data_IF_705025192614
#
_entry.id   IF_705025192614
#
_cell.length_a   1.000
_cell.length_b   1.000
_cell.length_c   1.000
_cell.angle_alpha   90.00
_cell.angle_beta   90.00
_cell.angle_gamma   90.00
#
_symmetry.space_group_name_H-M   'P 1'
#
loop_
_entity.id
_entity.type
_entity.pdbx_description
1 polymer ?
#
# COMPACT_ATOMS: atom_id res chain seq x y z
N UNK A 1 4.85 10.35 -24.43
CA UNK A 1 4.25 10.96 -23.53
C UNK A 1 3.86 10.07 -22.08
N UNK A 2 4.08 9.88 -21.02
CA UNK A 2 2.84 8.54 -20.41
C UNK A 2 1.78 9.63 -19.62
N UNK A 3 0.82 9.04 -20.15
CA UNK A 3 -0.42 9.54 -20.18
C UNK A 3 -1.45 9.29 -18.82
N UNK A 4 -1.61 10.18 -17.79
CA UNK A 4 -2.60 10.46 -16.69
C UNK A 4 -2.69 9.37 -16.12
N UNK A 5 -3.68 8.33 -17.17
CA UNK A 5 -3.96 6.89 -16.64
C UNK A 5 -2.77 6.36 -16.28
N UNK A 6 -2.06 6.12 -16.84
CA UNK A 6 -0.46 5.21 -16.73
C UNK A 6 -0.06 5.28 -15.27
N UNK A 7 0.02 6.61 -14.21
CA UNK A 7 0.22 7.08 -13.45
C UNK A 7 -0.47 6.49 -12.52
N UNK A 8 -2.02 6.72 -12.67
CA UNK A 8 -3.06 6.59 -11.66
C UNK A 8 -2.74 4.97 -11.41
N UNK A 9 -2.92 4.24 -12.95
CA UNK A 9 -2.60 2.57 -12.49
C UNK A 9 -1.50 2.16 -11.79
N UNK A 10 -0.25 2.96 -12.15
CA UNK A 10 0.63 2.68 -10.94
C UNK A 10 0.75 2.74 -9.29
N UNK A 11 -0.16 3.49 -8.99
CA UNK A 11 -0.61 4.01 -7.59
C UNK A 11 -1.36 3.09 -7.18
N UNK A 12 -2.58 2.97 -7.69
CA UNK A 12 -3.14 1.67 -7.67
C UNK A 12 -2.80 0.33 -7.46
N UNK A 13 -2.08 0.16 -8.41
CA UNK A 13 -1.12 -1.68 -8.19
C UNK A 13 0.06 -1.62 -7.20
N UNK A 14 0.57 -0.08 -6.72
CA UNK A 14 1.11 -0.25 -5.15
C UNK A 14 0.29 -0.56 -4.14
N UNK A 15 -0.87 0.26 -4.30
CA UNK A 15 -2.15 -0.34 -3.67
C UNK A 15 -2.51 -1.09 -3.32
N UNK A 16 -2.23 -1.81 -4.27
CA UNK A 16 -3.20 -3.61 -4.59
C UNK A 16 -1.55 -4.22 -4.15
N UNK A 17 -0.38 -3.71 -3.85
CA UNK A 17 0.66 -4.75 -3.38
C UNK A 17 0.75 -4.64 -2.38
N UNK A 18 0.40 -3.83 -1.28
CA UNK A 18 0.58 -3.21 -0.10
C UNK A 18 1.66 -2.44 -0.05
N UNK A 19 2.28 -2.17 -0.82
CA UNK A 19 3.28 -1.18 -1.56
C UNK A 19 3.21 0.44 -0.65
N UNK A 20 3.35 0.51 0.44
CA UNK A 20 3.62 1.62 0.75
C UNK A 20 4.23 3.13 0.50
N UNK A 21 5.56 2.09 0.34
CA UNK A 21 6.86 3.29 -0.27
C UNK A 21 6.81 3.74 -1.90
N UNK A 22 5.84 2.20 -2.37
CA UNK A 22 6.20 2.87 -3.77
C UNK A 22 4.81 3.58 -4.06
N UNK A 23 3.87 3.83 -2.92
CA UNK A 23 3.17 4.57 -3.30
C UNK A 23 2.79 6.23 -2.67
N UNK A 24 4.01 6.08 -1.31
CA UNK A 24 4.08 7.40 -1.38
C UNK A 24 4.90 8.05 -2.30
N UNK A 25 5.96 7.46 -2.79
CA UNK A 25 6.79 8.33 -3.82
C UNK A 25 6.05 8.39 -5.05
N UNK A 26 5.08 7.47 -4.95
CA UNK A 26 4.25 7.59 -6.85
C UNK A 26 3.62 9.20 -6.55
N UNK A 27 2.90 9.02 -4.93
CA UNK A 27 2.27 10.61 -5.07
C UNK A 27 3.19 11.84 -5.05
N UNK A 28 4.64 11.31 -4.48
CA UNK A 28 5.49 12.65 -4.08
C UNK A 28 5.56 13.14 -5.78
N UNK A 29 6.20 12.19 -6.24
CA UNK A 29 6.58 12.59 -8.04
C UNK A 29 5.72 13.00 -8.85
N UNK A 30 4.30 12.57 -8.74
CA UNK A 30 3.25 13.09 -9.92
C UNK A 30 2.33 14.13 -9.47
N UNK A 31 3.25 15.26 -9.27
CA UNK A 31 2.85 16.60 -9.13
C UNK A 31 1.55 17.18 -10.66
N UNK A 32 2.55 16.73 -11.60
CA UNK A 32 1.01 16.90 -12.63
C UNK A 32 -0.66 16.44 -12.36
N UNK A 33 -0.58 14.96 -11.65
CA UNK A 33 -1.72 13.96 -11.60
C UNK A 33 -2.68 15.45 -10.30
N UNK A 34 -1.89 16.05 -9.52
CA UNK A 34 -2.55 17.25 -9.03
C UNK A 34 -3.24 18.61 -9.69
N UNK A 35 -2.74 18.68 -10.79
CA UNK A 35 -3.10 19.78 -11.85
C UNK A 35 -3.83 19.10 -12.54
N UNK A 36 -4.65 17.78 -12.77
CA UNK A 36 -5.75 17.09 -13.32
C UNK A 36 -6.75 17.77 -13.42
N UNK A 37 -7.59 18.22 -14.61
CA UNK A 37 -9.02 19.17 -14.50
C UNK A 37 -10.24 17.53 -14.25
N UNK A 38 -9.66 16.60 -14.48
CA UNK A 38 -10.65 15.47 -13.94
C UNK A 38 -11.02 15.24 -12.90
N UNK A 39 -12.53 15.42 -12.73
CA UNK A 39 -12.92 15.45 -11.16
C UNK A 39 -12.72 13.65 -10.35
N UNK A 40 -12.58 12.90 -11.54
CA UNK A 40 -12.93 11.61 -11.27
C UNK A 40 -11.61 11.04 -10.76
N UNK A 41 -10.47 11.74 -11.60
CA UNK A 41 -8.73 11.70 -11.15
C UNK A 41 -8.62 12.07 -10.00
N UNK A 42 -8.91 13.27 -9.26
CA UNK A 42 -8.62 14.50 -8.24
C UNK A 42 -9.77 13.37 -6.92
N UNK A 43 -11.10 12.58 -7.12
CA UNK A 43 -11.48 11.89 -6.21
C UNK A 43 -10.29 10.80 -6.14
N UNK A 44 -9.91 10.19 -6.90
CA UNK A 44 -8.96 8.85 -6.72
C UNK A 44 -7.66 9.30 -6.63
N UNK A 45 -6.91 10.34 -6.35
CA UNK A 45 -6.12 10.94 -5.76
C UNK A 45 -6.22 10.96 -4.07
N UNK A 46 -6.69 12.00 -3.73
CA UNK A 46 -7.58 11.80 -2.28
C UNK A 46 -7.55 10.84 -1.89
N UNK A 47 -7.94 9.77 -2.21
CA UNK A 47 -8.72 8.08 -1.79
C UNK A 47 -7.02 8.07 -1.49
N UNK A 48 -6.14 7.89 -2.35
CA UNK A 48 -4.85 6.91 -2.65
C UNK A 48 -4.10 7.90 -1.13
N UNK A 49 -4.31 9.37 -1.41
CA UNK A 49 -3.28 9.69 -0.38
C UNK A 49 -3.72 9.31 0.97
N UNK A 50 -5.33 9.56 1.50
CA UNK A 50 -5.77 9.02 3.05
C UNK A 50 -5.34 7.54 3.29
N UNK A 51 -4.90 6.99 1.89
CA UNK A 51 -4.62 5.35 2.25
C UNK A 51 -3.05 5.44 2.55
N UNK A 52 -2.56 6.06 1.82
CA UNK A 52 -1.25 6.54 2.15
C UNK A 52 -0.62 6.67 3.59
N UNK A 53 -1.55 8.10 3.93
CA UNK A 53 -1.22 8.59 5.70
C UNK A 53 -1.71 7.61 6.06
N UNK A 54 -2.62 6.69 6.16
CA UNK A 54 -2.86 5.42 7.08
C UNK A 54 -1.69 4.02 6.88
N UNK A 55 -1.23 4.40 5.85
CA UNK A 55 0.18 3.18 6.13
C UNK A 55 1.09 3.81 6.44
N UNK A 56 1.70 4.72 6.53
CA UNK A 56 2.72 5.37 7.39
C UNK A 56 2.43 5.37 8.32
N UNK A 57 1.41 5.09 9.22
CA UNK A 57 1.14 5.30 10.41
C UNK A 57 1.09 3.56 10.74
N UNK A 58 0.67 2.86 10.20
CA UNK A 58 0.87 1.50 10.08
C UNK A 58 2.17 0.89 10.21
N UNK A 59 2.84 1.47 9.32
CA UNK A 59 4.12 1.15 9.34
C UNK A 59 5.23 1.44 10.22
N UNK A 60 5.08 2.55 10.67
CA UNK A 60 5.56 3.31 11.92
C UNK A 60 5.59 2.75 13.07
N UNK A 61 4.68 1.41 13.64
CA UNK A 61 4.21 0.52 14.16
C UNK A 61 4.46 -0.35 14.46
N UNK A 62 4.65 -1.14 13.23
CA UNK A 62 4.34 -2.61 12.76
C UNK A 62 5.69 -2.75 11.93
N UNK A 63 6.78 -1.73 11.61
CA UNK A 63 8.32 -2.11 10.50
C UNK A 63 7.46 -1.37 8.97
N UNK A 64 8.21 -1.36 8.18
CA UNK A 64 8.56 -1.06 6.24
C UNK A 64 8.04 -2.37 6.60
N UNK A 65 7.25 -2.49 5.34
CA UNK A 65 6.76 -3.56 4.62
C UNK A 65 5.63 -4.45 5.59
N UNK A 66 4.93 -3.65 6.27
CA UNK A 66 3.98 -4.52 7.34
C UNK A 66 2.63 -4.82 6.73
N UNK A 67 2.29 -3.65 5.31
CA UNK A 67 1.23 -3.52 4.59
C UNK A 67 1.57 -4.99 3.44
N UNK A 68 2.42 -5.10 3.24
CA UNK A 68 2.39 -5.84 2.03
C UNK A 68 1.72 -7.17 1.56
N UNK A 69 0.78 -7.13 0.40
CA UNK A 69 0.00 -7.57 0.14
C UNK A 69 0.83 -9.30 -0.11
N UNK A 70 0.91 -10.32 0.78
CA UNK A 70 1.22 -11.63 0.50
C UNK A 70 0.85 -12.62 -0.26
N UNK A 71 -0.34 -12.45 -0.48
CA UNK A 71 -1.05 -13.02 -2.10
C UNK A 71 -0.96 -12.27 -3.05
N UNK A 72 -0.43 -11.10 -3.36
CA UNK A 72 0.04 -10.54 -4.29
C UNK A 72 1.06 -11.22 -5.31
N UNK A 73 0.27 -11.62 -6.80
CA UNK A 73 2.16 -12.40 -7.59
C UNK A 73 3.52 -11.58 -7.86
N UNK A 74 3.17 -10.57 -7.70
CA UNK A 74 4.14 -9.72 -7.76
C UNK A 74 5.19 -9.50 -6.85
N UNK A 75 4.63 -10.10 -5.27
CA UNK A 75 5.29 -9.79 -4.16
C UNK A 75 6.53 -10.93 -4.24
N UNK A 76 6.09 -12.41 -4.70
CA UNK A 76 7.46 -13.15 -4.98
C UNK A 76 8.16 -13.08 -5.79
N UNK A 77 7.67 -12.15 -6.81
CA UNK A 77 8.74 -11.41 -8.12
C UNK A 77 9.77 -10.17 -7.41
N UNK A 78 9.25 -9.22 -6.61
CA UNK A 78 9.82 -8.28 -6.41
C UNK A 78 10.91 -8.78 -5.27
N UNK A 79 10.56 -9.86 -4.44
CA UNK A 79 11.49 -10.37 -3.25
C UNK A 79 12.66 -10.71 -4.20
N UNK A 80 12.25 -11.61 -5.03
CA UNK A 80 13.29 -12.34 -5.91
C UNK A 80 14.09 -10.97 -6.71
N UNK A 81 13.87 -9.86 -6.92
CA UNK A 81 14.50 -9.31 -8.05
C UNK A 81 15.04 -8.37 -6.64
N UNK A 82 15.35 -8.51 -5.25
CA UNK A 82 15.64 -7.58 -4.48
C UNK A 82 15.44 -6.51 -4.43
N UNK A 83 14.37 -6.35 -4.60
CA UNK A 83 13.06 -4.73 -4.04
C UNK A 83 12.65 -4.75 -3.09
N UNK A 84 12.20 -6.04 -2.30
CA UNK A 84 11.34 -6.77 -1.20
C UNK A 84 12.79 -7.13 -0.32
N UNK A 85 12.61 -7.01 1.00
CA UNK A 85 13.86 -7.12 1.86
C UNK A 85 13.04 -8.80 2.54
N UNK A 86 14.09 -9.33 3.14
CA UNK A 86 13.40 -10.56 4.11
C UNK A 86 12.66 -10.05 5.26
N UNK A 87 13.01 -8.95 5.65
CA UNK A 87 12.27 -8.10 6.98
C UNK A 87 11.24 -7.61 6.51
N UNK A 88 11.51 -7.03 5.34
CA UNK A 88 9.69 -6.22 5.08
C UNK A 88 8.38 -7.79 4.95
N UNK A 89 8.84 -8.92 4.02
CA UNK A 89 8.09 -10.07 4.17
C UNK A 89 7.79 -10.68 6.09
N UNK A 90 8.95 -10.83 6.39
CA UNK A 90 8.74 -10.56 8.52
C UNK A 90 7.68 -9.81 8.91
N UNK A 91 7.48 -8.70 8.52
CA UNK A 91 6.52 -7.64 9.47
C UNK A 91 5.42 -8.02 8.63
N UNK A 92 5.63 -8.11 7.83
CA UNK A 92 3.98 -8.41 6.57
C UNK A 92 3.39 -9.69 7.16
N UNK A 93 3.81 -10.62 7.39
CA UNK A 93 3.44 -11.83 7.98
C UNK A 93 3.33 -11.58 9.97
N UNK A 94 4.11 -11.16 10.74
CA UNK A 94 3.29 -10.41 11.64
C UNK A 94 2.08 -9.93 12.09
N UNK A 95 2.38 -8.38 11.14
CA UNK A 95 1.54 -7.56 11.23
C UNK A 95 -0.07 -8.28 10.39
N UNK A 96 -0.06 -9.75 9.30
CA UNK A 96 -1.30 -10.08 8.76
C UNK A 96 -1.36 -11.33 10.14
N UNK A 97 -0.94 -11.74 11.01
CA UNK A 97 -1.51 -12.57 12.17
C UNK A 97 -1.64 -12.24 13.41
N UNK A 98 -1.31 -10.47 13.59
CA UNK A 98 -1.80 -9.61 14.90
C UNK A 98 -3.40 -9.64 14.68
N UNK A 99 -3.44 -9.29 13.06
CA UNK A 99 -4.69 -8.69 12.84
C UNK A 99 -5.50 -9.80 12.77
N UNK A 100 -5.84 -10.83 12.57
CA UNK A 100 -6.07 -11.81 12.92
C UNK A 100 -6.39 -12.49 14.28
N UNK A 101 -5.91 -12.71 15.03
CA UNK A 101 -5.73 -12.70 16.37
C UNK A 101 -6.63 -11.59 16.79
N UNK A 102 -6.32 -10.21 16.66
CA UNK A 102 -7.32 -9.04 17.18
C UNK A 102 -8.68 -9.34 16.15
N UNK A 103 -9.23 -9.50 14.97
CA UNK A 103 -10.36 -9.74 14.50
C UNK A 103 -10.93 -11.32 15.80
N UNK A 104 -10.72 -12.17 15.71
CA UNK A 104 -10.79 -12.79 16.50
C UNK A 104 -10.77 -12.99 17.86
N UNK A 105 -10.39 -11.85 18.31
CA UNK A 105 -10.98 -11.43 19.81
C UNK A 105 -11.99 -11.12 19.87
N UNK A 106 -12.33 -9.85 18.89
CA UNK A 106 -13.21 -8.98 18.92
C UNK A 106 -14.54 -9.80 18.39
N UNK A 107 -14.61 -10.75 17.93
CA UNK A 107 -15.70 -11.76 17.64
C UNK A 107 -15.71 -12.66 18.50
N UNK A 108 -15.13 -12.89 19.32
CA UNK A 108 -15.19 -13.67 20.83
C UNK A 108 -15.91 -12.99 21.91
N UNK A 109 -15.68 -11.58 22.09
CA UNK A 109 -16.22 -10.61 22.88
C UNK A 109 -18.15 -10.51 22.74
N UNK A 110 -18.58 -10.77 21.33
CA UNK A 110 -19.58 -10.14 20.69
C UNK A 110 -20.98 -11.63 21.48
N UNK A 111 -20.56 -12.39 22.32
CA UNK A 111 -21.14 -13.14 22.76
C UNK A 111 -20.83 -13.55 24.37
#
# INVERSE_FOLDING_TARGET
MIEERHFLGALQLAEAMGDAKSLDSGLARYQSLARSSDPATQCELSRLRAVSDAWIKVESEYGAGSLLNLDHPLIPRDFKLGLISTDELANARQYRDGIKVLALAESAQQF
#
